data_IF_650121761134
#
_entry.id   IF_650121761134
#
_cell.length_a   1.000
_cell.length_b   1.000
_cell.length_c   1.000
_cell.angle_alpha   90.00
_cell.angle_beta   90.00
_cell.angle_gamma   90.00
#
_symmetry.space_group_name_H-M   'P 1'
#
loop_
_entity.id
_entity.type
_entity.pdbx_description
1 polymer ?
#
# COMPACT_ATOMS: atom_id res chain seq x y z
N UNK A 1 3.19 -8.40 0.66
CA UNK A 1 2.93 -7.01 0.33
C UNK A 1 3.72 -6.30 -0.83
N UNK A 2 2.74 -5.73 -1.18
CA UNK A 2 3.62 -4.98 -2.83
C UNK A 2 3.35 -3.17 -2.67
N UNK A 3 4.80 -3.15 -2.59
CA UNK A 3 5.11 -1.26 -2.62
C UNK A 3 5.02 -0.83 -3.88
N UNK A 4 4.62 -0.04 -3.95
CA UNK A 4 4.69 1.08 -5.47
C UNK A 4 5.63 2.82 -5.06
N UNK A 5 6.53 2.80 -5.44
CA UNK A 5 7.19 4.02 -5.51
C UNK A 5 6.47 4.96 -6.54
N UNK A 6 5.81 6.95 -6.04
CA UNK A 6 5.79 7.84 -6.74
C UNK A 6 6.77 8.22 -7.72
N UNK A 7 6.95 8.28 -8.58
CA UNK A 7 7.63 8.80 -9.79
C UNK A 7 6.42 10.11 -10.56
N UNK A 8 7.67 11.07 -11.15
CA UNK A 8 7.12 11.62 -12.90
C UNK A 8 6.15 12.72 -12.14
N UNK A 9 5.82 13.22 -10.73
CA UNK A 9 5.44 14.98 -10.19
C UNK A 9 5.86 15.69 -9.96
N UNK A 10 7.52 15.64 -10.59
CA UNK A 10 8.47 16.86 -10.29
C UNK A 10 8.36 17.39 -8.61
N UNK A 11 8.04 17.02 -7.99
CA UNK A 11 7.75 17.26 -6.72
C UNK A 11 8.94 16.55 -5.53
N UNK A 12 9.59 16.84 -5.07
CA UNK A 12 10.69 15.82 -3.91
C UNK A 12 9.79 15.19 -2.62
N UNK A 13 8.11 16.30 -2.36
CA UNK A 13 7.84 15.79 -1.53
C UNK A 13 6.65 14.40 -2.05
N UNK A 14 6.87 14.30 -2.62
CA UNK A 14 5.80 13.11 -3.39
C UNK A 14 6.96 11.74 -3.93
N UNK A 15 7.78 12.30 -5.26
CA UNK A 15 8.67 11.50 -5.53
C UNK A 15 9.37 11.13 -4.73
N UNK A 16 9.71 9.67 -5.39
CA UNK A 16 10.14 8.62 -4.24
C UNK A 16 9.84 8.17 -3.06
N UNK A 17 8.40 8.93 -2.59
CA UNK A 17 7.45 8.19 -1.79
C UNK A 17 6.64 7.07 -1.89
N UNK A 18 6.26 6.36 -1.24
CA UNK A 18 5.44 5.26 -1.31
C UNK A 18 4.03 4.91 -0.78
N UNK A 19 3.24 3.95 -1.23
CA UNK A 19 2.09 3.48 -0.71
C UNK A 19 2.47 1.74 -0.51
N UNK A 20 1.89 0.84 0.16
CA UNK A 20 2.06 -0.24 0.67
C UNK A 20 0.84 -1.22 0.02
N UNK A 21 0.55 -2.00 -0.60
CA UNK A 21 -0.24 -2.49 -1.30
C UNK A 21 -0.68 -4.03 -0.09
N UNK A 22 -1.04 -4.47 0.82
CA UNK A 22 -1.04 -5.13 1.38
C UNK A 22 -2.81 -6.27 1.59
N UNK A 23 -2.39 -8.01 0.98
CA UNK A 23 -3.50 -8.51 0.48
C UNK A 23 -3.82 -9.23 1.93
N UNK A 24 -5.29 -9.32 2.15
CA UNK A 24 -6.23 -9.66 3.33
C UNK A 24 -6.75 -11.02 3.34
N UNK A 25 -6.69 -12.27 3.93
CA UNK A 25 -7.69 -13.05 3.47
C UNK A 25 -8.94 -12.80 3.77
N UNK A 26 -9.54 -12.23 4.90
CA UNK A 26 -10.79 -11.88 5.42
C UNK A 26 -10.53 -10.14 5.94
N UNK A 27 -11.59 -9.89 6.41
CA UNK A 27 -11.94 -8.19 6.96
C UNK A 27 -10.61 -7.90 7.75
N UNK A 28 -10.37 -8.26 8.63
CA UNK A 28 -9.33 -8.06 9.35
C UNK A 28 -7.81 -8.70 9.36
N UNK A 29 -7.67 -9.84 8.80
CA UNK A 29 -6.48 -10.75 8.74
C UNK A 29 -5.59 -10.34 7.36
N UNK A 30 -4.28 -9.45 7.11
CA UNK A 30 -3.29 -9.61 6.58
C UNK A 30 -2.87 -10.88 6.35
N UNK A 31 -2.63 -11.24 4.90
CA UNK A 31 -1.84 -12.65 4.42
C UNK A 31 -0.66 -12.88 4.81
N UNK A 32 0.06 -14.00 5.35
CA UNK A 32 1.18 -14.04 6.08
C UNK A 32 1.77 -15.33 4.19
N UNK A 33 2.72 -15.80 3.96
CA UNK A 33 3.36 -16.78 3.27
C UNK A 33 2.72 -18.17 3.77
N UNK A 34 2.59 -18.24 4.64
CA UNK A 34 1.20 -19.67 4.87
C UNK A 34 -0.17 -19.73 4.29
N UNK A 35 -0.23 -18.62 3.78
CA UNK A 35 -1.54 -18.53 2.65
C UNK A 35 -1.56 -18.59 0.75
N UNK A 36 -0.38 -18.90 1.14
CA UNK A 36 -0.32 -19.24 -0.72
C UNK A 36 -1.05 -20.01 -0.90
N UNK A 37 -1.93 -19.77 -2.34
CA UNK A 37 -2.86 -20.37 -3.64
C UNK A 37 -4.12 -20.63 -2.61
N UNK A 38 -4.06 -19.08 -1.22
CA UNK A 38 -5.80 -19.07 -0.92
C UNK A 38 -6.18 -18.01 -1.79
N UNK A 39 -7.52 -17.69 -1.99
CA UNK A 39 -7.74 -16.35 -2.70
C UNK A 39 -7.69 -15.41 -1.49
N UNK A 40 -7.40 -14.18 -2.25
CA UNK A 40 -7.47 -12.74 -1.64
C UNK A 40 -9.16 -12.45 -1.46
N UNK A 41 -9.24 -12.22 -0.28
CA UNK A 41 -10.56 -11.36 0.41
C UNK A 41 -10.87 -9.53 -0.45
N UNK A 42 -9.23 -9.01 -0.19
CA UNK A 42 -9.05 -7.55 -0.56
C UNK A 42 -7.41 -7.02 -0.28
N UNK A 43 -7.44 -6.19 -1.03
CA UNK A 43 -5.90 -4.89 -0.84
C UNK A 43 -6.36 -4.14 -0.17
N UNK A 44 -5.91 -3.68 1.17
CA UNK A 44 -5.67 -2.68 1.62
C UNK A 44 -4.86 -2.08 1.53
N UNK A 45 -4.76 -0.45 0.95
CA UNK A 45 -3.64 0.37 0.71
C UNK A 45 -3.35 1.30 1.63
N UNK A 46 -2.16 1.73 2.06
CA UNK A 46 -1.86 2.72 2.60
C UNK A 46 -0.12 2.84 2.77
N UNK A 47 0.24 4.01 3.24
CA UNK A 47 1.63 4.65 3.45
C UNK A 47 2.60 3.55 3.62
N UNK A 48 3.12 3.50 2.47
CA UNK A 48 4.35 2.50 3.14
C UNK A 48 5.45 3.07 4.25
N UNK A 49 6.30 1.48 4.59
CA UNK A 49 6.80 1.65 5.39
C UNK A 49 7.66 2.58 5.52
N UNK A 50 8.50 2.93 4.54
CA UNK A 50 9.66 3.27 4.25
C UNK A 50 9.53 5.17 2.74
N UNK A 51 9.82 6.00 2.97
CA UNK A 51 9.66 7.12 2.78
C UNK A 51 8.00 6.99 2.40
N UNK A 52 7.31 7.39 3.71
CA UNK A 52 5.78 6.96 3.50
C UNK A 52 5.11 8.52 2.94
N UNK A 53 4.21 8.19 1.49
CA UNK A 53 3.50 8.95 1.10
C UNK A 53 2.73 10.08 2.34
N UNK A 54 3.02 11.14 2.27
CA UNK A 54 1.90 12.24 2.86
C UNK A 54 0.19 12.06 2.81
N UNK A 55 -0.39 12.11 3.85
CA UNK A 55 -1.23 11.63 4.16
C UNK A 55 -2.57 12.75 2.72
N UNK A 56 -2.11 13.47 2.60
CA UNK A 56 -2.43 15.14 1.56
C UNK A 56 -2.41 14.40 0.26
N UNK A 57 -1.44 13.49 -0.03
CA UNK A 57 -1.62 12.99 -1.65
C UNK A 57 -1.72 11.42 -1.66
N UNK A 58 -2.10 10.82 -0.27
CA UNK A 58 -2.57 9.53 -0.62
C UNK A 58 -3.85 9.46 -1.56
N UNK A 59 -4.46 8.46 -2.66
CA UNK A 59 -5.42 8.37 -2.93
C UNK A 59 -6.48 7.69 -2.51
N UNK A 60 -8.00 8.40 -2.49
CA UNK A 60 -8.71 7.50 -1.44
C UNK A 60 -9.35 6.21 -1.11
N UNK A 61 -8.40 5.39 -1.71
CA UNK A 61 -8.23 3.91 -1.32
C UNK A 61 -6.97 3.59 -0.38
N UNK A 62 -6.43 4.53 -0.25
CA UNK A 62 -5.10 4.72 0.49
C UNK A 62 -5.09 5.58 1.75
N UNK A 63 -6.21 5.64 2.36
CA UNK A 63 -6.68 6.40 3.65
C UNK A 63 -6.79 5.85 4.66
N UNK A 64 -7.87 4.61 4.64
CA UNK A 64 -8.42 4.18 5.28
C UNK A 64 -7.97 2.65 5.53
#
# INVERSE_FOLDING_TARGET
MVTVVATGFNNTAIDAQTIQLTPYKDATTAMAATNMGTSIFAWKCGPGASNPMPSKYLPGSCRG
#
